data_IF_960846274304
#
_entry.id   IF_960846274304
#
_cell.length_a   1.000
_cell.length_b   1.000
_cell.length_c   1.000
_cell.angle_alpha   90.00
_cell.angle_beta   90.00
_cell.angle_gamma   90.00
#
_symmetry.space_group_name_H-M   'P 1'
#
loop_
_entity.id
_entity.type
_entity.pdbx_description
1 polymer ?
#
# COMPACT_ATOMS: atom_id res chain seq x y z
N UNK A 1 -24.30 -8.57 -15.45
CA UNK A 1 -23.86 -7.13 -15.06
C UNK A 1 -21.59 -7.76 -14.71
N UNK A 2 -21.03 -7.68 -15.13
CA UNK A 2 -19.05 -8.30 -14.96
C UNK A 2 -19.09 -7.33 -13.85
N UNK A 3 -18.55 -8.20 -12.68
CA UNK A 3 -17.97 -7.70 -11.48
C UNK A 3 -16.83 -7.57 -11.80
N UNK A 4 -16.23 -6.39 -12.17
CA UNK A 4 -14.51 -5.84 -12.87
C UNK A 4 -14.07 -6.34 -10.95
N UNK A 5 -13.82 -7.02 -10.76
CA UNK A 5 -12.69 -7.48 -9.44
C UNK A 5 -11.66 -6.56 -9.93
N UNK A 6 -11.65 -5.21 -9.27
CA UNK A 6 -10.63 -4.73 -8.71
C UNK A 6 -9.71 -5.32 -8.14
N UNK A 7 -8.82 -5.83 -8.59
CA UNK A 7 -7.52 -6.22 -8.13
C UNK A 7 -6.81 -5.53 -7.62
N UNK A 8 -6.34 -5.44 -5.92
CA UNK A 8 -5.57 -4.26 -5.57
C UNK A 8 -4.14 -4.56 -5.65
N UNK A 9 -3.61 -3.54 -6.82
CA UNK A 9 -2.33 -3.54 -7.46
C UNK A 9 -1.32 -2.96 -6.22
N UNK A 10 0.08 -3.19 -5.69
CA UNK A 10 0.85 -2.43 -5.48
C UNK A 10 1.09 -1.42 -5.40
N UNK A 11 1.03 0.10 -4.58
CA UNK A 11 1.43 1.41 -5.12
C UNK A 11 3.09 1.44 -5.62
N UNK A 12 3.98 0.59 -4.70
CA UNK A 12 5.22 0.33 -4.80
C UNK A 12 5.56 -0.92 -5.89
N UNK A 13 5.06 -1.85 -6.28
CA UNK A 13 5.97 -2.99 -7.13
C UNK A 13 5.03 -3.38 -8.48
N UNK A 14 3.33 -2.66 -8.36
CA UNK A 14 2.74 -2.59 -9.12
C UNK A 14 1.86 -3.91 -9.83
N UNK A 15 2.41 -5.04 -8.81
CA UNK A 15 1.59 -6.44 -8.88
C UNK A 15 0.83 -6.37 -8.39
N UNK A 16 -0.31 -7.56 -8.39
CA UNK A 16 -1.48 -7.98 -7.60
C UNK A 16 -0.74 -9.06 -6.83
N UNK A 17 -0.67 -9.23 -5.95
CA UNK A 17 -0.71 -10.27 -4.57
C UNK A 17 -1.28 -11.54 -5.03
N UNK A 18 -1.13 -12.94 -5.03
CA UNK A 18 -2.04 -13.96 -5.09
C UNK A 18 -2.73 -13.96 -3.81
N UNK A 19 -2.89 -13.37 -3.07
CA UNK A 19 -3.48 -13.27 -1.92
C UNK A 19 -4.64 -12.18 -1.48
N UNK A 20 -4.63 -10.92 -2.77
CA UNK A 20 -5.43 -10.04 -2.99
C UNK A 20 -5.41 -9.19 -2.13
N UNK A 21 -6.75 -8.74 -2.00
CA UNK A 21 -6.38 -7.61 -0.41
C UNK A 21 -6.09 -8.12 0.81
N UNK A 22 -5.89 -9.36 0.94
CA UNK A 22 -5.41 -10.06 2.58
C UNK A 22 -3.85 -9.77 2.52
N UNK A 23 -3.15 -9.47 0.98
CA UNK A 23 -1.81 -9.64 0.96
C UNK A 23 -1.03 -8.45 1.24
N UNK A 24 -1.87 -7.67 2.22
CA UNK A 24 -0.70 -6.27 1.83
C UNK A 24 -1.68 -5.19 3.39
N UNK A 25 -0.99 -4.05 3.19
CA UNK A 25 -1.95 -3.43 4.25
C UNK A 25 -2.51 -2.25 3.19
N UNK A 26 -4.25 -1.37 3.71
CA UNK A 26 -4.50 -0.58 2.56
C UNK A 26 -4.13 0.57 3.93
N UNK A 27 -3.63 1.70 3.09
CA UNK A 27 -3.86 3.04 3.99
C UNK A 27 -4.62 3.97 2.40
N UNK A 28 -5.60 3.80 2.97
CA UNK A 28 -7.31 5.23 2.49
C UNK A 28 -6.48 5.37 0.55
N UNK A 29 -7.22 4.29 -0.13
CA UNK A 29 -6.63 3.92 -1.59
C UNK A 29 -5.11 3.95 -1.83
N UNK A 30 -4.05 3.55 -1.14
CA UNK A 30 -2.52 3.27 -1.03
C UNK A 30 -2.55 1.28 -0.65
N UNK A 31 -2.14 0.81 -1.50
CA UNK A 31 -2.37 -0.47 -1.26
C UNK A 31 -0.84 -1.10 -1.22
N UNK A 32 -0.22 -1.49 0.00
CA UNK A 32 1.43 -2.54 0.06
C UNK A 32 1.12 -3.75 0.07
N UNK A 33 1.99 -4.19 -0.55
CA UNK A 33 1.74 -5.87 -0.44
C UNK A 33 2.89 -5.63 0.22
N UNK A 34 2.57 -7.09 0.74
CA UNK A 34 3.66 -7.98 1.96
C UNK A 34 4.81 -8.13 1.80
N UNK A 35 5.47 -8.64 0.57
CA UNK A 35 6.73 -8.31 -0.12
C UNK A 35 6.97 -7.03 0.18
N UNK A 36 6.24 -6.01 -0.35
CA UNK A 36 7.16 -4.64 -0.04
C UNK A 36 7.16 -3.91 1.69
N UNK A 37 6.43 -4.34 2.29
CA UNK A 37 6.33 -4.56 3.54
C UNK A 37 7.19 -4.66 4.26
N UNK A 38 7.65 -6.00 3.97
CA UNK A 38 8.36 -6.54 4.60
C UNK A 38 10.19 -6.40 4.36
N UNK A 39 10.19 -5.91 3.13
CA UNK A 39 11.02 -5.25 2.20
C UNK A 39 11.47 -3.64 2.84
N UNK A 40 10.79 -3.53 3.61
CA UNK A 40 10.62 -1.41 3.15
C UNK A 40 11.74 -0.93 4.87
N UNK A 41 11.79 -2.32 5.49
CA UNK A 41 13.11 -1.70 6.66
C UNK A 41 14.07 -1.95 6.03
N UNK A 42 14.52 -2.17 4.71
CA UNK A 42 15.43 -2.00 4.32
C UNK A 42 15.68 -0.84 3.32
N UNK A 43 14.94 -0.52 3.03
CA UNK A 43 15.03 0.86 2.16
C UNK A 43 15.75 2.03 2.77
N UNK A 44 16.27 2.34 2.14
CA UNK A 44 16.93 3.90 2.03
C UNK A 44 16.59 4.71 1.05
N UNK A 45 16.61 5.90 1.21
CA UNK A 45 16.25 6.91 0.15
C UNK A 45 16.57 6.95 -1.32
N UNK A 46 17.49 6.22 -1.45
CA UNK A 46 18.14 5.89 -2.71
C UNK A 46 17.37 5.08 -3.63
N UNK A 47 16.46 4.17 -2.70
CA UNK A 47 15.73 3.24 -3.45
C UNK A 47 14.47 3.85 -4.41
N UNK A 48 14.37 3.71 -5.15
CA UNK A 48 13.03 3.87 -5.93
C UNK A 48 12.16 3.21 -5.44
N UNK A 49 11.90 2.20 -4.84
CA UNK A 49 10.76 1.77 -4.22
C UNK A 49 10.28 2.76 -3.11
N UNK A 50 11.47 2.92 -2.54
CA UNK A 50 10.64 3.92 -0.87
C UNK A 50 10.38 5.56 -1.65
N UNK A 51 11.15 6.03 -2.69
CA UNK A 51 10.96 7.45 -2.94
C UNK A 51 8.98 7.34 -4.17
N UNK A 52 8.72 5.98 -4.52
CA UNK A 52 7.75 5.88 -5.26
C UNK A 52 6.53 5.47 -3.99
N UNK A 53 6.64 5.16 -2.59
CA UNK A 53 5.67 4.86 -1.93
C UNK A 53 5.21 6.20 -0.77
N UNK A 54 6.84 6.83 -0.48
CA UNK A 54 7.01 8.41 0.17
C UNK A 54 5.72 8.92 -0.65
N UNK A 55 6.03 9.26 -1.70
CA UNK A 55 5.48 10.03 -2.77
C UNK A 55 3.86 9.79 -2.80
N UNK A 56 3.38 8.94 -2.70
CA UNK A 56 1.91 8.13 -2.68
C UNK A 56 1.53 8.72 -1.38
N UNK A 57 2.55 8.65 -0.27
CA UNK A 57 2.39 8.68 1.09
C UNK A 57 1.72 10.44 1.03
N UNK A 58 2.84 11.38 0.61
CA UNK A 58 3.04 12.69 0.87
C UNK A 58 1.35 13.38 -0.23
N UNK A 59 1.37 12.88 -0.94
CA UNK A 59 -0.28 13.35 -1.53
C UNK A 59 -1.40 12.45 -1.06
N UNK A 60 -1.38 11.55 -0.39
CA UNK A 60 -2.41 10.96 0.90
C UNK A 60 -2.45 12.33 2.18
N UNK A 61 -1.45 12.17 3.13
CA UNK A 61 -1.36 12.97 4.04
C UNK A 61 -1.15 14.14 4.10
N UNK A 62 -1.69 15.24 2.66
CA UNK A 62 -1.65 16.48 2.50
C UNK A 62 -3.51 16.70 3.41
N UNK A 63 -4.06 16.23 3.58
CA UNK A 63 -5.22 16.23 4.09
C UNK A 63 -5.29 14.98 5.75
N UNK A 64 -5.10 15.94 6.60
CA UNK A 64 -4.63 14.92 8.16
C UNK A 64 -5.72 13.94 8.56
N UNK A 65 -7.04 14.00 7.51
CA UNK A 65 -8.03 13.05 8.03
C UNK A 65 -7.50 11.42 7.58
N UNK A 66 -6.33 11.39 7.11
CA UNK A 66 -5.76 9.64 6.97
C UNK A 66 -5.28 9.24 8.47
N UNK A 67 -5.63 9.69 9.36
CA UNK A 67 -5.31 9.12 10.61
C UNK A 67 -6.54 8.46 11.04
N UNK A 68 -7.65 8.66 10.43
CA UNK A 68 -8.90 7.83 10.75
C UNK A 68 -9.02 6.67 9.65
N UNK A 69 -8.07 6.28 9.03
CA UNK A 69 -7.81 5.44 8.07
C UNK A 69 -7.12 4.42 8.29
N UNK A 70 -5.87 4.61 9.44
CA UNK A 70 -4.99 3.01 9.80
C UNK A 70 -5.85 2.77 10.44
N UNK A 71 -6.67 1.69 10.03
CA UNK A 71 -6.50 0.18 9.98
C UNK A 71 -5.41 -0.60 10.14
N UNK A 72 -5.01 -0.96 11.43
CA UNK A 72 -4.22 -2.19 11.52
C UNK A 72 -4.80 -3.60 11.05
N UNK A 73 -4.91 -4.14 9.59
CA UNK A 73 -5.46 -5.31 8.59
C UNK A 73 -4.69 -6.13 9.61
N UNK A 74 -5.18 -6.61 10.71
CA UNK A 74 -4.23 -7.92 11.63
C UNK A 74 -5.53 -8.42 12.65
N UNK A 75 -6.15 -9.44 12.85
CA UNK A 75 -6.96 -10.33 13.42
C UNK A 75 -6.94 -9.54 14.69
N UNK A 76 -8.16 -9.33 15.41
CA UNK A 76 -7.35 -9.44 17.08
C UNK A 76 -7.02 -10.80 17.65
#
# INVERSE_FOLDING_TARGET
MKKAALLPRCSTCRQVPPEGIAGGLWIRGVFLCNRCLTALPSWTTDNVSYRTLKNSLDRLWRRPDWRCHLASGGRP
#
